data_IF_817087833695
#
_entry.id   IF_817087833695
#
_cell.length_a   1.000
_cell.length_b   1.000
_cell.length_c   1.000
_cell.angle_alpha   90.00
_cell.angle_beta   90.00
_cell.angle_gamma   90.00
#
_symmetry.space_group_name_H-M   'P 1'
#
loop_
_entity.id
_entity.type
_entity.pdbx_description
1 polymer ?
#
# COMPACT_ATOMS: atom_id res chain seq x y z
N UNK A 1 -17.49 -11.02 42.85
CA UNK A 1 -16.22 -11.31 42.34
C UNK A 1 -16.98 -11.62 40.65
N UNK A 2 -16.52 -10.47 39.67
CA UNK A 2 -17.10 -10.24 38.44
C UNK A 2 -16.62 -11.85 37.68
N UNK A 3 -17.77 -12.52 36.97
CA UNK A 3 -17.29 -13.42 35.98
C UNK A 3 -15.88 -13.40 35.29
N UNK A 4 -14.92 -14.31 35.02
CA UNK A 4 -14.27 -14.40 34.30
C UNK A 4 -14.81 -15.14 33.34
N UNK A 5 -15.70 -14.90 33.07
CA UNK A 5 -16.26 -15.66 31.61
C UNK A 5 -15.43 -15.85 30.55
N UNK A 6 -15.15 -16.83 30.54
CA UNK A 6 -14.79 -17.55 28.78
C UNK A 6 -13.25 -16.92 28.26
N UNK A 7 -12.29 -16.79 28.59
CA UNK A 7 -11.18 -16.13 27.30
C UNK A 7 -11.63 -17.11 26.20
N UNK A 8 -12.08 -17.18 25.10
CA UNK A 8 -12.04 -18.49 24.48
C UNK A 8 -10.77 -19.00 24.07
N UNK A 9 -10.16 -20.13 23.75
CA UNK A 9 -8.74 -20.87 24.14
C UNK A 9 -8.42 -19.86 22.98
N UNK A 10 -6.91 -19.91 22.98
CA UNK A 10 -6.54 -19.11 21.76
C UNK A 10 -6.49 -20.37 20.55
N UNK A 11 -6.87 -20.03 19.85
CA UNK A 11 -7.17 -20.45 18.34
C UNK A 11 -5.82 -20.83 17.75
N UNK A 12 -5.38 -22.40 17.37
CA UNK A 12 -4.23 -22.89 17.21
C UNK A 12 -4.00 -22.16 15.75
N UNK A 13 -2.38 -21.78 16.01
CA UNK A 13 -2.23 -21.67 14.43
C UNK A 13 -1.91 -22.85 13.87
N UNK A 14 -2.84 -22.45 12.81
CA UNK A 14 -3.08 -24.14 11.53
C UNK A 14 -1.78 -23.78 10.94
N UNK A 15 -0.82 -24.57 10.27
CA UNK A 15 0.50 -24.67 9.38
C UNK A 15 0.17 -23.84 8.63
N UNK A 16 -1.41 -24.13 8.16
CA UNK A 16 -1.69 -23.15 6.14
C UNK A 16 -1.69 -21.73 6.53
N UNK A 17 -1.94 -21.32 7.85
CA UNK A 17 -1.57 -19.68 8.32
C UNK A 17 -0.62 -19.19 8.33
N UNK A 18 0.19 -19.59 8.60
CA UNK A 18 1.57 -19.43 8.48
C UNK A 18 1.96 -19.42 7.05
N UNK A 19 2.08 -20.31 6.69
CA UNK A 19 1.98 -20.41 5.13
C UNK A 19 1.52 -19.06 4.24
N UNK A 20 0.14 -18.69 4.58
CA UNK A 20 -0.57 -17.79 4.35
C UNK A 20 -0.15 -16.16 4.38
N UNK A 21 0.56 -16.00 5.63
CA UNK A 21 1.04 -14.73 5.85
C UNK A 21 2.48 -15.04 5.47
N UNK A 22 3.30 -16.04 5.37
CA UNK A 22 4.55 -16.24 4.51
C UNK A 22 4.41 -15.82 3.22
N UNK A 23 3.25 -16.10 2.12
CA UNK A 23 2.84 -15.75 0.84
C UNK A 23 2.29 -14.01 1.13
N UNK A 24 1.71 -13.44 2.23
CA UNK A 24 1.43 -12.26 2.05
C UNK A 24 2.41 -11.70 1.97
N UNK A 25 3.40 -12.25 2.97
CA UNK A 25 4.31 -10.86 3.21
C UNK A 25 5.58 -11.21 1.96
N UNK A 26 5.63 -12.48 1.32
CA UNK A 26 6.28 -12.52 0.13
C UNK A 26 5.64 -11.85 -1.26
N UNK A 27 4.35 -11.05 -1.16
CA UNK A 27 3.54 -10.34 -2.24
C UNK A 27 3.87 -8.59 -1.58
N UNK A 28 3.84 -8.84 -0.87
CA UNK A 28 4.06 -7.70 0.28
C UNK A 28 5.52 -6.87 0.04
N UNK A 29 6.18 -7.48 -0.46
CA UNK A 29 7.90 -6.82 -0.31
C UNK A 29 8.14 -7.43 -1.96
N UNK A 30 7.31 -7.88 -3.01
CA UNK A 30 7.76 -8.02 -4.05
C UNK A 30 7.17 -6.39 -4.65
N UNK A 31 5.93 -6.26 -3.85
CA UNK A 31 4.88 -5.13 -4.70
C UNK A 31 6.04 -3.36 -4.18
N UNK A 32 6.21 -4.10 -2.80
CA UNK A 32 6.92 -2.57 -2.76
C UNK A 32 8.54 -2.77 -2.86
N UNK A 33 9.36 -3.56 -3.70
CA UNK A 33 10.43 -3.67 -4.66
C UNK A 33 9.97 -3.02 -5.98
N UNK A 34 9.01 -3.40 -6.79
CA UNK A 34 8.83 -2.12 -7.92
C UNK A 34 8.36 -1.23 -7.42
N UNK A 35 7.54 -1.16 -6.54
CA UNK A 35 6.68 0.45 -6.36
C UNK A 35 8.29 1.48 -6.06
N UNK A 36 9.67 0.35 -5.11
CA UNK A 36 10.73 1.61 -4.88
C UNK A 36 11.49 1.21 -6.62
N UNK A 37 11.42 0.93 -7.00
CA UNK A 37 11.74 0.82 -8.81
C UNK A 37 11.67 2.02 -9.63
N UNK A 38 10.03 2.12 -8.97
CA UNK A 38 9.09 2.80 -10.07
C UNK A 38 9.31 4.30 -9.21
N UNK A 39 10.10 5.00 -8.15
CA UNK A 39 9.97 5.84 -7.51
C UNK A 39 11.07 6.74 -7.96
N UNK A 40 12.00 6.14 -8.73
CA UNK A 40 13.32 7.04 -9.69
C UNK A 40 12.74 7.97 -10.36
N UNK A 41 12.06 7.05 -11.26
CA UNK A 41 11.74 7.61 -12.83
C UNK A 41 10.44 8.62 -12.41
N UNK A 42 9.32 8.44 -11.23
CA UNK A 42 8.49 9.09 -10.56
C UNK A 42 9.05 11.13 -9.85
N UNK A 43 10.61 10.62 -9.54
CA UNK A 43 11.40 11.73 -9.31
C UNK A 43 11.83 12.67 -10.27
N UNK A 44 12.10 11.78 -11.38
CA UNK A 44 12.64 12.76 -12.79
C UNK A 44 11.41 13.27 -13.33
N UNK A 45 10.51 12.19 -13.78
CA UNK A 45 9.12 12.63 -14.40
C UNK A 45 8.21 13.84 -13.41
N UNK A 46 8.65 14.47 -12.15
CA UNK A 46 7.45 15.14 -10.88
C UNK A 46 9.06 16.33 -10.86
N UNK A 47 9.94 16.28 -11.20
CA UNK A 47 11.54 16.88 -11.28
C UNK A 47 11.05 18.67 -10.83
N UNK A 48 10.21 18.64 -11.98
CA UNK A 48 10.36 20.35 -12.99
C UNK A 48 8.96 20.72 -12.27
N UNK A 49 8.24 20.17 -11.47
CA UNK A 49 6.95 20.41 -10.68
C UNK A 49 7.17 20.40 -9.13
N UNK A 50 8.13 20.09 -8.81
CA UNK A 50 8.83 19.95 -7.70
C UNK A 50 9.75 21.34 -7.57
N UNK A 51 10.27 21.72 -8.40
CA UNK A 51 11.25 22.95 -8.76
C UNK A 51 10.48 24.38 -8.66
N UNK A 52 9.20 24.39 -8.92
CA UNK A 52 8.56 25.80 -9.37
C UNK A 52 7.78 26.52 -7.40
N UNK A 53 8.33 27.59 -7.35
CA UNK A 53 7.80 27.70 -6.05
C UNK A 53 5.92 27.97 -6.24
N UNK A 54 5.14 27.99 -7.13
CA UNK A 54 3.80 27.67 -7.25
C UNK A 54 3.73 26.59 -7.48
N UNK A 55 4.11 25.48 -6.81
CA UNK A 55 3.87 23.48 -6.40
C UNK A 55 2.39 23.67 -7.02
N UNK A 56 1.93 23.25 -8.33
CA UNK A 56 0.76 22.78 -8.74
C UNK A 56 0.20 21.40 -7.63
N UNK A 57 -0.77 21.74 -6.81
CA UNK A 57 -1.02 21.15 -5.94
C UNK A 57 -1.79 19.46 -6.25
N UNK A 58 -2.12 19.36 -7.70
CA UNK A 58 -2.28 18.38 -8.38
C UNK A 58 -1.20 17.24 -9.05
N UNK A 59 -0.30 17.76 -9.00
CA UNK A 59 0.87 16.95 -9.96
C UNK A 59 1.63 16.84 -8.27
N UNK A 60 1.60 17.50 -7.60
CA UNK A 60 2.12 16.92 -6.03
C UNK A 60 1.56 15.77 -5.44
N UNK A 61 0.32 15.80 -5.53
CA UNK A 61 -0.62 14.76 -4.91
C UNK A 61 -0.62 13.62 -5.72
N UNK A 62 -0.40 13.57 -7.56
CA UNK A 62 -0.18 12.83 -7.98
C UNK A 62 0.95 11.97 -7.23
N UNK A 63 2.24 12.50 -7.38
CA UNK A 63 3.67 12.54 -6.96
C UNK A 63 3.77 11.34 -5.67
N UNK A 64 3.02 12.44 -4.56
CA UNK A 64 2.58 11.48 -3.24
C UNK A 64 2.22 10.39 -3.69
N UNK A 65 1.26 10.03 -4.33
CA UNK A 65 0.22 8.96 -4.35
C UNK A 65 0.93 7.76 -5.22
N UNK A 66 1.59 8.23 -5.99
CA UNK A 66 2.66 7.14 -6.85
C UNK A 66 3.78 6.73 -5.97
N UNK A 67 4.05 7.54 -4.99
CA UNK A 67 5.17 7.12 -4.56
C UNK A 67 5.16 6.42 -3.01
N UNK A 68 3.94 6.86 -2.92
CA UNK A 68 3.47 6.01 -1.42
C UNK A 68 3.72 4.39 -1.12
N UNK A 69 3.47 3.90 -2.32
CA UNK A 69 3.95 1.87 -2.47
C UNK A 69 4.62 1.58 -1.50
N UNK A 70 6.23 1.40 -1.13
CA UNK A 70 7.18 1.86 -0.55
C UNK A 70 6.46 1.71 0.84
N UNK A 71 5.64 2.72 1.27
CA UNK A 71 5.58 3.16 2.56
C UNK A 71 4.34 2.29 2.77
N UNK A 72 3.16 2.33 1.93
CA UNK A 72 1.99 1.03 2.47
C UNK A 72 2.49 0.12 2.36
N UNK A 73 3.31 -0.95 2.00
CA UNK A 73 4.01 -2.22 1.72
C UNK A 73 4.74 -2.16 3.14
N UNK A 74 5.46 -0.89 3.46
CA UNK A 74 6.36 -1.47 5.20
C UNK A 74 5.11 -1.19 6.06
N UNK A 75 4.33 -0.39 6.29
CA UNK A 75 3.40 -0.48 7.15
C UNK A 75 2.22 -1.46 7.73
N UNK A 76 2.13 -1.71 6.04
CA UNK A 76 1.21 -3.30 5.96
C UNK A 76 1.84 -4.61 6.45
N UNK A 77 2.90 -4.53 6.44
CA UNK A 77 3.92 -5.43 6.71
C UNK A 77 4.01 -5.31 8.34
N UNK A 78 4.76 -4.43 8.78
CA UNK A 78 4.52 -4.30 10.22
C UNK A 78 3.36 -4.11 11.23
N UNK A 79 2.43 -3.30 10.78
CA UNK A 79 1.04 -3.61 11.46
C UNK A 79 0.37 -5.24 11.07
N UNK A 80 0.56 -5.77 10.35
CA UNK A 80 0.27 -7.58 9.58
C UNK A 80 0.97 -8.16 10.96
N UNK A 81 2.42 -7.97 10.83
CA UNK A 81 2.96 -9.01 11.86
C UNK A 81 3.07 -8.71 13.50
N UNK A 82 2.50 -7.53 13.72
CA UNK A 82 2.07 -7.23 15.11
C UNK A 82 0.69 -7.57 15.25
N UNK A 83 -0.04 -7.66 14.24
CA UNK A 83 -1.41 -7.90 14.88
C UNK A 83 -1.74 -9.78 14.76
N UNK A 84 -0.66 -10.30 13.51
CA UNK A 84 -0.37 -12.01 13.57
C UNK A 84 0.31 -12.40 15.39
N UNK A 85 1.10 -11.71 15.77
CA UNK A 85 2.22 -12.34 16.65
C UNK A 85 1.60 -12.06 17.93
N UNK A 86 1.12 -10.12 17.98
CA UNK A 86 1.55 -9.75 19.48
C UNK A 86 -0.36 -9.93 19.59
N UNK A 87 -1.65 -9.37 19.07
CA UNK A 87 -2.56 -9.83 19.23
C UNK A 87 -4.00 -11.20 18.55
N UNK A 88 -2.59 -12.54 18.26
CA UNK A 88 -3.08 -13.41 18.08
C UNK A 88 -4.34 -13.29 16.79
N UNK A 89 -4.52 -12.48 16.06
CA UNK A 89 -5.38 -12.11 15.14
C UNK A 89 -4.97 -12.59 13.73
N UNK A 90 -4.47 -13.78 13.72
CA UNK A 90 -3.66 -14.04 12.40
C UNK A 90 -4.44 -13.74 10.49
N UNK A 91 -5.96 -13.74 10.74
CA UNK A 91 -6.94 -13.50 9.68
C UNK A 91 -6.66 -11.87 9.78
N UNK A 92 -6.67 -11.22 10.56
CA UNK A 92 -6.21 -9.58 10.39
C UNK A 92 -5.01 -9.28 9.83
N UNK A 93 -4.38 -9.98 10.37
CA UNK A 93 -2.70 -10.17 10.29
C UNK A 93 -2.42 -10.50 8.71
N UNK A 94 -3.19 -11.31 8.47
CA UNK A 94 -2.68 -11.65 6.62
C UNK A 94 -3.37 -10.31 5.79
N UNK A 95 -4.77 -10.31 6.27
CA UNK A 95 -5.20 -9.08 5.90
C UNK A 95 -4.79 -7.62 5.54
N UNK A 96 -4.11 -7.47 6.78
CA UNK A 96 -3.26 -6.36 6.76
C UNK A 96 -2.20 -6.49 6.46
N UNK A 97 -1.20 -7.47 6.15
CA UNK A 97 0.14 -7.30 4.72
C UNK A 97 -0.73 -7.18 3.47
N UNK A 98 -1.61 -7.97 3.11
CA UNK A 98 -1.87 -8.32 1.93
C UNK A 98 -3.13 -7.19 1.08
N UNK A 99 -3.41 -6.72 1.71
CA UNK A 99 -4.93 -5.83 1.13
C UNK A 99 -4.28 -4.48 0.83
N UNK A 100 -3.84 -3.77 2.18
CA UNK A 100 -2.99 -2.26 1.75
C UNK A 100 -2.36 -2.49 0.46
N UNK A 101 -1.51 -3.06 0.61
CA UNK A 101 -0.30 -2.67 -1.29
C UNK A 101 -1.11 -3.44 -2.03
N UNK A 102 -1.74 -4.53 -2.10
CA UNK A 102 -3.04 -4.72 -3.52
C UNK A 102 -3.44 -3.69 -3.90
N UNK A 103 -4.27 -3.36 -2.95
CA UNK A 103 -5.38 -1.69 -2.78
C UNK A 103 -4.30 -0.70 -3.64
N UNK A 104 -3.67 -0.65 -3.32
CA UNK A 104 -2.29 0.58 -3.73
C UNK A 104 -2.27 0.32 -5.13
N UNK A 105 -1.73 -0.74 -5.19
CA UNK A 105 -1.63 -1.42 -6.64
C UNK A 105 -2.97 -1.26 -7.82
N UNK A 106 -3.93 -1.84 -7.43
CA UNK A 106 -4.87 -1.57 -8.45
C UNK A 106 -4.99 0.00 -8.58
N UNK A 107 -5.64 0.51 -7.43
CA UNK A 107 -5.46 1.92 -7.44
C UNK A 107 -4.46 3.02 -8.34
N UNK A 108 -3.55 2.27 -8.31
CA UNK A 108 -2.35 3.02 -9.50
C UNK A 108 -2.86 2.31 -10.83
N UNK A 109 -2.72 1.29 -11.18
CA UNK A 109 -3.38 0.67 -12.22
C UNK A 109 -4.39 1.51 -12.90
N UNK A 110 -5.71 1.87 -11.64
CA UNK A 110 -7.19 2.64 -12.33
C UNK A 110 -6.74 4.15 -12.46
N UNK A 111 -5.99 4.68 -11.86
CA UNK A 111 -5.21 6.12 -12.26
C UNK A 111 -4.58 6.25 -13.73
N UNK A 112 -3.79 5.23 -13.69
CA UNK A 112 -3.18 5.45 -15.05
C UNK A 112 -3.49 5.13 -16.58
N UNK A 113 -4.40 4.36 -16.30
CA UNK A 113 -6.02 3.74 -17.05
C UNK A 113 -7.13 5.10 -17.16
N UNK A 114 -7.38 6.28 -16.92
CA UNK A 114 -7.69 7.05 -16.51
C UNK A 114 -7.10 8.45 -17.48
N UNK A 115 -5.49 8.59 -16.74
CA UNK A 115 -4.50 9.16 -17.63
C UNK A 115 -4.73 8.85 -18.83
N UNK A 116 -4.31 7.75 -19.57
CA UNK A 116 -4.16 6.94 -20.61
C UNK A 116 -5.37 6.77 -21.60
N UNK A 117 -7.01 7.47 -21.22
CA UNK A 117 -8.40 7.66 -21.39
C UNK A 117 -8.49 8.79 -21.49
N UNK A 118 -8.48 9.51 -20.64
CA UNK A 118 -9.55 10.71 -20.39
C UNK A 118 -8.22 11.99 -20.62
N UNK A 119 -6.87 11.97 -19.79
CA UNK A 119 -6.03 12.71 -20.42
C UNK A 119 -4.94 13.19 -21.24
N UNK A 120 -5.33 12.29 -22.10
CA UNK A 120 -4.61 12.20 -23.51
C UNK A 120 -2.51 11.90 -23.11
N UNK A 121 -2.72 11.26 -21.60
CA UNK A 121 -1.21 10.84 -21.04
C UNK A 121 -0.69 11.77 -20.50
N UNK A 122 -1.72 13.05 -20.40
CA UNK A 122 -0.97 13.98 -18.92
C UNK A 122 -1.54 13.34 -17.79
N UNK A 123 -0.33 13.55 -16.42
CA UNK A 123 -0.53 12.90 -15.44
C UNK A 123 -1.57 14.00 -14.51
N UNK A 124 -2.06 15.34 -14.69
CA UNK A 124 -3.62 15.96 -14.47
C UNK A 124 -4.09 16.39 -15.65
N UNK A 125 -5.41 15.78 -15.46
CA UNK A 125 -6.18 15.94 -16.11
C UNK A 125 -7.36 17.06 -15.40
N UNK A 126 -6.76 18.56 -15.69
CA UNK A 126 -7.65 19.53 -15.80
C UNK A 126 -6.46 20.68 -15.25
N UNK A 127 -5.34 20.64 -15.48
CA UNK A 127 -4.00 21.82 -15.40
C UNK A 127 -4.34 22.87 -16.65
N UNK A 128 -5.65 22.59 -17.64
CA UNK A 128 -5.58 23.57 -18.34
C UNK A 128 -7.19 24.41 -18.08
N UNK A 129 -7.05 25.36 -17.51
CA UNK A 129 -8.22 26.08 -17.36
C UNK A 129 -7.63 27.72 -16.76
#
# INVERSE_FOLDING_TARGET
>A
MRDLADEPAPKPYTVLTVILMGLATLVAVAIGFLSFGLYLPNLMTFSQVLSQDDVDKAALAAFLFLSAGPVIAAAGLILGWISFLLFRAPKTGIRLVFFPPVAWVVAVLAYFALIMSVCDGSFTCGASL
#
